data_IF_985985561055
#
_entry.id   IF_985985561055
#
_cell.length_a   1.000
_cell.length_b   1.000
_cell.length_c   1.000
_cell.angle_alpha   90.00
_cell.angle_beta   90.00
_cell.angle_gamma   90.00
#
_symmetry.space_group_name_H-M   'P 1'
#
loop_
_entity.id
_entity.type
_entity.pdbx_description
1 polymer ?
#
# COMPACT_ATOMS: atom_id res chain seq x y z
N UNK A 1 35.59 8.76 3.38
CA UNK A 1 34.37 7.36 3.80
C UNK A 1 33.94 7.50 4.67
N UNK A 2 32.70 8.00 4.26
CA UNK A 2 31.18 7.87 5.51
C UNK A 2 30.90 7.01 5.63
N UNK A 3 30.32 6.45 6.63
CA UNK A 3 30.18 5.08 7.85
C UNK A 3 29.31 4.37 6.47
N UNK A 4 29.35 2.97 5.91
CA UNK A 4 28.09 2.22 5.79
C UNK A 4 27.43 1.60 6.93
N UNK A 5 26.05 2.00 7.02
CA UNK A 5 25.53 1.68 8.70
C UNK A 5 24.18 0.53 7.85
N UNK A 6 24.39 -0.01 6.92
CA UNK A 6 23.02 -0.93 6.80
C UNK A 6 22.99 -1.68 7.61
N UNK A 7 21.35 -1.80 8.22
CA UNK A 7 20.29 -2.53 8.32
C UNK A 7 20.88 -4.20 8.76
N UNK A 8 20.76 -4.32 10.15
CA UNK A 8 20.31 -5.67 10.70
C UNK A 8 19.05 -4.82 11.72
N UNK A 9 17.81 -4.88 11.27
CA UNK A 9 16.57 -4.85 12.24
C UNK A 9 15.29 -4.96 11.20
N UNK A 10 15.59 -5.39 10.33
CA UNK A 10 14.26 -5.29 9.41
C UNK A 10 13.47 -6.41 9.33
N UNK A 11 13.88 -8.11 10.25
CA UNK A 11 13.15 -9.18 10.28
C UNK A 11 11.94 -9.27 11.38
N UNK A 12 11.76 -8.06 11.96
CA UNK A 12 10.32 -7.59 12.32
C UNK A 12 9.13 -6.88 12.50
N UNK A 13 9.42 -6.08 11.26
CA UNK A 13 8.96 -5.20 10.91
C UNK A 13 7.32 -5.92 10.44
N UNK A 14 6.42 -4.91 11.58
CA UNK A 14 4.84 -5.79 10.57
C UNK A 14 4.28 -4.42 9.85
N UNK A 15 3.56 -5.13 8.93
CA UNK A 15 2.70 -4.57 7.56
C UNK A 15 2.47 -2.28 8.05
N UNK A 16 1.44 -2.57 9.37
CA UNK A 16 1.25 -1.26 9.53
C UNK A 16 2.12 -0.79 10.07
N UNK A 17 3.69 -1.35 10.76
CA UNK A 17 4.78 0.07 11.07
C UNK A 17 5.59 -0.07 9.35
N UNK A 18 5.56 -0.03 8.41
CA UNK A 18 6.37 -0.05 7.62
C UNK A 18 6.19 1.33 7.10
N UNK A 19 6.79 2.28 6.95
CA UNK A 19 7.04 3.24 5.69
C UNK A 19 7.54 3.00 4.25
N UNK A 20 7.45 3.12 3.35
CA UNK A 20 7.97 3.51 1.94
C UNK A 20 7.88 4.25 0.99
N UNK A 21 9.13 4.14 0.50
CA UNK A 21 9.45 5.00 -0.53
C UNK A 21 9.01 4.77 -2.12
N UNK A 22 8.61 5.49 -3.30
CA UNK A 22 8.90 5.41 -4.66
C UNK A 22 10.37 5.35 -5.14
N UNK A 23 11.22 4.65 -5.19
CA UNK A 23 12.52 3.82 -5.26
C UNK A 23 12.63 5.42 -6.36
N UNK A 24 12.37 5.18 -7.10
CA UNK A 24 13.48 6.46 -7.90
C UNK A 24 12.14 8.11 -7.73
N UNK A 25 11.41 7.96 -6.82
CA UNK A 25 10.35 8.98 -6.53
C UNK A 25 10.49 9.07 -5.59
N UNK A 26 11.45 9.14 -4.44
CA UNK A 26 11.15 9.13 -3.22
C UNK A 26 10.43 10.30 -1.84
N UNK A 27 9.54 11.44 -2.79
CA UNK A 27 8.46 11.93 -2.28
C UNK A 27 7.14 11.44 -2.20
N UNK A 28 7.41 10.42 -3.15
CA UNK A 28 5.84 9.60 -2.91
C UNK A 28 6.25 8.48 -2.43
N UNK A 29 5.28 8.15 -0.98
CA UNK A 29 5.31 7.61 0.27
C UNK A 29 4.28 6.92 0.21
N UNK A 30 3.79 5.83 0.82
CA UNK A 30 3.24 4.72 1.54
C UNK A 30 3.67 4.50 2.75
N UNK A 31 2.12 4.51 3.09
CA UNK A 31 2.19 3.88 4.69
C UNK A 31 0.27 2.93 4.69
N UNK A 32 1.01 2.09 5.56
CA UNK A 32 -0.14 1.13 5.91
C UNK A 32 -0.96 1.54 7.24
N UNK A 33 -2.25 1.65 7.72
CA UNK A 33 -3.04 2.11 8.83
C UNK A 33 -3.73 1.10 9.03
N UNK A 34 -3.86 1.02 10.40
CA UNK A 34 -5.15 -0.53 10.77
C UNK A 34 -5.85 -0.07 10.43
N UNK A 35 -7.28 -0.33 10.29
CA UNK A 35 -8.65 0.08 9.91
C UNK A 35 -9.77 -1.42 10.59
N UNK A 36 -10.47 -0.40 11.09
CA UNK A 36 -11.95 -1.46 11.41
C UNK A 36 -11.79 -2.62 10.33
N UNK A 37 -12.26 -4.04 10.71
CA UNK A 37 -12.61 -4.54 9.50
C UNK A 37 -13.20 -5.77 9.55
N UNK A 38 -14.13 -6.66 8.71
CA UNK A 38 -14.62 -7.43 8.77
C UNK A 38 -14.33 -8.61 8.58
N UNK A 39 -14.90 -9.85 7.85
CA UNK A 39 -14.81 -11.04 7.30
C UNK A 39 -14.76 -10.90 5.74
N UNK A 40 -15.48 -9.82 5.08
CA UNK A 40 -15.23 -9.37 3.80
C UNK A 40 -13.96 -8.69 3.73
N UNK A 41 -12.97 -8.07 4.62
CA UNK A 41 -11.93 -7.56 4.28
C UNK A 41 -10.92 -7.60 5.65
N UNK A 42 -10.38 -9.04 5.25
CA UNK A 42 -9.61 -9.64 6.19
C UNK A 42 -8.41 -9.26 6.83
N UNK A 43 -7.86 -8.21 5.99
CA UNK A 43 -6.53 -7.82 5.80
C UNK A 43 -6.43 -6.42 6.99
N UNK A 44 -7.42 -6.20 7.33
CA UNK A 44 -7.03 -5.14 8.90
C UNK A 44 -6.24 -3.60 8.51
N UNK A 45 -6.08 -3.73 7.64
CA UNK A 45 -5.14 -2.63 6.94
C UNK A 45 -5.57 -1.91 5.68
N UNK A 46 -5.45 -0.85 5.81
CA UNK A 46 -5.39 0.14 4.63
C UNK A 46 -4.02 0.57 3.91
N UNK A 47 -3.85 0.84 2.89
CA UNK A 47 -2.83 1.47 2.37
C UNK A 47 -2.93 2.75 1.93
N UNK A 48 -2.36 3.87 2.10
CA UNK A 48 -2.32 5.08 1.81
C UNK A 48 -1.23 5.11 1.09
N UNK A 49 -1.09 5.99 -0.44
CA UNK A 49 -0.12 6.43 -1.10
C UNK A 49 -0.45 8.09 -0.94
N UNK A 50 0.51 8.43 -0.27
CA UNK A 50 0.98 9.83 -0.64
C UNK A 50 1.87 10.38 -1.65
N UNK A 51 1.59 10.96 -2.91
CA UNK A 51 2.02 11.69 -3.97
C UNK A 51 2.79 13.10 -3.08
N UNK A 52 3.60 13.03 -3.61
CA UNK A 52 4.33 14.60 -3.58
C UNK A 52 3.81 15.76 -3.52
N UNK A 53 3.82 16.45 -2.66
CA UNK A 53 3.38 17.90 -2.70
C UNK A 53 2.38 18.81 -3.28
N UNK A 54 1.11 18.46 -2.99
CA UNK A 54 0.14 19.22 -3.48
C UNK A 54 -0.95 18.80 -4.10
N UNK A 55 -0.68 17.37 -4.13
CA UNK A 55 -1.88 16.29 -4.35
C UNK A 55 -2.21 15.63 -3.55
N UNK A 56 -3.76 15.50 -3.55
CA UNK A 56 -4.36 14.37 -2.22
C UNK A 56 -4.40 12.57 -2.21
N UNK A 57 -3.57 12.38 -1.05
CA UNK A 57 -3.83 11.08 -1.25
C UNK A 57 -4.42 10.02 -1.90
N UNK A 58 -4.84 8.71 -1.78
CA UNK A 58 -5.26 7.61 -1.92
C UNK A 58 -5.40 6.58 -1.18
N UNK A 59 -6.72 5.96 -0.71
CA UNK A 59 -6.65 5.07 0.14
C UNK A 59 -6.90 3.63 -0.58
N UNK A 60 -6.65 2.52 -0.37
CA UNK A 60 -6.60 0.96 -0.89
C UNK A 60 -6.87 0.19 0.02
N UNK A 61 -8.01 -1.07 0.29
CA UNK A 61 -8.31 -2.25 1.04
C UNK A 61 -7.27 -3.11 0.26
N UNK A 62 -6.29 -3.83 1.31
CA UNK A 62 -5.95 -5.54 0.35
C UNK A 62 -6.70 -5.83 0.12
N UNK A 63 -6.41 -7.30 -0.35
CA UNK A 63 -7.05 -8.52 -0.69
C UNK A 63 -6.97 -9.75 -1.12
N UNK A 64 -6.51 -10.64 -1.29
CA UNK A 64 -6.58 -11.48 -2.41
C UNK A 64 -7.22 -12.14 -2.88
N UNK A 65 -6.97 -12.59 -5.05
CA UNK A 65 -7.65 -12.79 -5.57
C UNK A 65 -8.30 -14.18 -5.14
N UNK A 66 -9.40 -15.01 -5.66
CA UNK A 66 -9.51 -16.26 -5.91
C UNK A 66 -8.65 -17.44 -5.73
N UNK A 67 -8.55 -18.53 -6.63
CA UNK A 67 -7.79 -19.71 -6.34
C UNK A 67 -6.49 -19.35 -7.63
N UNK A 68 -6.59 -18.51 -7.89
CA UNK A 68 -5.16 -17.77 -8.92
C UNK A 68 -3.92 -17.22 -8.58
N UNK A 69 -4.04 -16.78 -6.80
CA UNK A 69 -2.82 -16.45 -6.43
C UNK A 69 -2.29 -14.92 -6.20
N UNK A 70 -3.45 -14.11 -7.10
CA UNK A 70 -3.22 -13.11 -7.70
C UNK A 70 -3.80 -12.18 -6.06
N UNK A 71 -2.63 -10.85 -5.87
CA UNK A 71 -3.23 -9.46 -5.15
C UNK A 71 -3.47 -8.80 -5.59
N UNK A 72 -4.02 -7.70 -4.62
CA UNK A 72 -5.23 -6.59 -5.52
C UNK A 72 -4.49 -5.40 -3.75
N UNK A 73 -5.15 -4.72 -4.32
CA UNK A 73 -5.97 -3.36 -3.57
C UNK A 73 -7.11 -2.46 -4.22
N UNK A 74 -7.70 -2.35 -2.97
CA UNK A 74 -9.60 -1.70 -3.65
C UNK A 74 -9.55 -0.66 -3.41
N UNK A 75 -9.61 0.64 -4.04
CA UNK A 75 -9.64 2.02 -3.46
C UNK A 75 -11.05 1.90 -3.29
N UNK A 76 -10.75 2.94 -2.13
CA UNK A 76 -11.91 3.08 -1.04
C UNK A 76 -11.73 5.11 -0.64
N UNK A 77 -12.56 5.35 0.09
CA UNK A 77 -12.68 6.66 0.76
C UNK A 77 -11.79 6.84 2.06
N UNK A 78 -11.32 7.88 2.42
CA UNK A 78 -11.01 8.37 3.69
C UNK A 78 -11.21 7.40 4.84
N UNK A 79 -10.42 6.65 4.94
CA UNK A 79 -10.51 5.70 6.49
C UNK A 79 -10.33 6.60 7.84
N UNK A 80 -9.83 8.17 7.57
CA UNK A 80 -9.72 9.30 8.81
C UNK A 80 -10.90 9.60 9.21
N UNK A 81 -11.98 9.32 8.32
CA UNK A 81 -13.62 10.36 8.65
C UNK A 81 -14.27 9.76 9.49
N UNK A 82 -14.48 10.27 10.49
CA UNK A 82 -15.06 9.94 11.58
C UNK A 82 -16.50 9.41 11.46
N UNK A 83 -17.11 7.65 11.46
CA UNK A 83 -18.13 7.17 10.86
C UNK A 83 -18.07 6.25 10.04
N UNK A 84 -16.19 6.23 9.86
CA UNK A 84 -15.86 5.24 8.50
C UNK A 84 -16.03 3.91 9.08
N UNK A 85 -16.61 2.88 7.56
CA UNK A 85 -16.67 1.14 7.44
C UNK A 85 -15.83 1.31 6.63
N UNK A 86 -15.60 -0.16 6.01
CA UNK A 86 -15.41 -0.73 4.96
C UNK A 86 -16.73 -1.19 3.41
N UNK A 87 -16.46 -0.56 2.83
CA UNK A 87 -17.90 -0.48 1.71
C UNK A 87 -17.80 -1.95 1.65
N UNK A 88 -18.79 -2.70 0.53
CA UNK A 88 -19.09 -3.85 0.69
C UNK A 88 -18.52 -4.28 -0.40
N UNK A 89 -17.84 -5.78 -0.22
CA UNK A 89 -16.86 -6.42 -1.19
C UNK A 89 -17.42 -6.42 -2.62
N UNK A 90 -18.95 -6.34 -2.82
CA UNK A 90 -19.35 -6.61 -4.62
C UNK A 90 -20.13 -5.16 -4.52
N UNK A 91 -20.21 -4.30 -3.82
CA UNK A 91 -20.73 -2.64 -4.01
C UNK A 91 -20.16 -1.80 -3.11
N UNK A 92 -19.75 -0.72 -3.98
CA UNK A 92 -19.37 0.46 -3.16
C UNK A 92 -18.21 1.64 -3.88
N UNK A 93 -18.17 2.88 -3.50
CA UNK A 93 -17.48 3.43 -4.07
C UNK A 93 -16.19 3.14 -4.29
N UNK A 94 -15.87 2.80 -5.61
CA UNK A 94 -14.00 2.35 -5.76
C UNK A 94 -13.84 3.45 -7.16
N UNK A 95 -13.54 4.60 -6.77
CA UNK A 95 -13.26 5.99 -7.66
C UNK A 95 -11.99 5.35 -8.41
N UNK A 96 -11.22 4.62 -7.81
CA UNK A 96 -9.86 4.40 -8.79
C UNK A 96 -9.95 3.06 -9.45
N UNK A 97 -10.95 1.98 -9.04
CA UNK A 97 -11.16 0.87 -9.31
C UNK A 97 -10.03 0.26 -8.61
N UNK A 98 -10.16 -1.11 -8.65
CA UNK A 98 -9.13 -2.25 -8.08
C UNK A 98 -7.28 -1.97 -9.16
N UNK A 99 -6.46 -2.00 -8.37
CA UNK A 99 -5.22 -2.68 -8.76
C UNK A 99 -4.45 -3.53 -8.70
N UNK A 100 -3.71 -3.72 -9.07
CA UNK A 100 -2.94 -5.25 -9.42
C UNK A 100 -1.86 -4.39 -7.67
N UNK A 101 -1.65 -5.83 -6.99
CA UNK A 101 -0.23 -6.18 -5.92
C UNK A 101 0.61 -6.57 -6.58
N UNK A 102 1.74 -6.73 -5.94
CA UNK A 102 2.48 -7.79 -5.95
C UNK A 102 4.02 -7.11 -4.94
N UNK A 103 4.26 -7.98 -3.78
CA UNK A 103 4.63 -7.87 -2.83
C UNK A 103 6.03 -8.82 -2.69
N UNK A 104 7.01 -8.18 -2.30
CA UNK A 104 8.43 -9.49 -1.86
C UNK A 104 9.28 -9.17 -0.88
N UNK A 105 9.39 -10.18 -0.61
CA UNK A 105 10.36 -10.40 0.24
C UNK A 105 12.14 -9.33 0.16
N UNK A 106 13.13 -9.13 0.42
CA UNK A 106 14.31 -8.62 0.44
C UNK A 106 15.43 -9.22 -0.15
N UNK A 107 14.59 -10.81 -1.04
CA UNK A 107 15.47 -11.64 -1.83
C UNK A 107 14.65 -11.14 -3.05
N UNK A 108 13.84 -10.85 -3.53
CA UNK A 108 12.81 -10.30 -3.90
C UNK A 108 11.81 -11.75 -4.74
N UNK A 109 11.70 -12.64 -3.43
CA UNK A 109 10.51 -13.71 -3.62
C UNK A 109 9.37 -13.27 -3.50
N UNK A 110 8.62 -13.35 -4.74
CA UNK A 110 7.64 -12.84 -4.20
C UNK A 110 6.32 -13.49 -3.29
N UNK A 111 5.48 -12.57 -2.52
CA UNK A 111 4.95 -13.32 -1.50
C UNK A 111 3.41 -13.68 -1.58
N UNK A 112 2.78 -14.50 -1.28
CA UNK A 112 1.81 -15.85 -1.88
C UNK A 112 -0.01 -14.30 -1.41
N UNK A 113 0.39 -13.66 -0.26
CA UNK A 113 -0.20 -13.20 0.55
C UNK A 113 -0.34 -11.57 0.17
N UNK A 114 -1.41 -10.88 0.40
CA UNK A 114 -1.63 -9.36 0.24
C UNK A 114 -1.37 -8.73 1.45
N UNK A 115 -0.85 -7.68 2.01
CA UNK A 115 -0.63 -7.39 2.84
C UNK A 115 -1.79 -7.22 4.34
N UNK A 116 -1.41 -7.47 5.64
CA UNK A 116 -2.19 -7.48 6.53
C UNK A 116 -2.10 -7.06 7.82
N UNK A 117 -2.27 -6.39 8.60
CA UNK A 117 -1.85 -6.25 9.75
C UNK A 117 -1.21 -7.35 11.04
N UNK A 118 -0.07 -7.02 11.46
CA UNK A 118 0.23 -7.89 12.33
C UNK A 118 1.26 -9.18 11.58
N UNK A 119 1.21 -9.00 9.92
CA UNK A 119 2.02 -9.94 9.37
C UNK A 119 3.47 -9.14 8.71
N UNK A 120 4.52 -9.79 8.16
CA UNK A 120 5.94 -9.14 8.25
C UNK A 120 5.51 -7.85 6.93
N UNK A 121 6.09 -7.25 7.40
CA UNK A 121 5.94 -6.20 5.95
C UNK A 121 7.31 -6.39 4.82
N UNK A 122 6.91 -6.74 3.58
CA UNK A 122 6.99 -6.44 2.68
C UNK A 122 8.66 -5.74 2.35
N UNK A 123 9.78 -6.61 1.84
CA UNK A 123 10.34 -5.06 1.57
C UNK A 123 10.44 -4.74 0.50
N UNK A 124 9.84 -4.89 -0.58
CA UNK A 124 9.48 -4.28 -1.86
C UNK A 124 8.02 -4.77 -2.14
N UNK A 125 7.54 -3.85 -2.69
CA UNK A 125 5.96 -4.29 -3.69
C UNK A 125 5.68 -3.23 -4.67
N UNK A 126 5.08 -4.10 -5.47
CA UNK A 126 4.94 -3.09 -6.89
C UNK A 126 3.41 -2.68 -6.78
N UNK A 127 2.84 -1.97 -7.22
CA UNK A 127 1.46 -1.41 -7.96
C UNK A 127 1.68 -1.12 -9.65
N UNK A 128 1.33 -2.37 -10.01
CA UNK A 128 1.38 -1.72 -11.71
C UNK A 128 0.62 -0.76 -12.23
N UNK A 129 -0.68 -0.90 -11.62
CA UNK A 129 -1.39 0.10 -12.20
C UNK A 129 -1.83 1.16 -11.20
N UNK A 130 -0.94 1.58 -10.66
CA UNK A 130 -0.93 2.90 -9.96
C UNK A 130 -1.15 4.12 -10.79
N UNK A 131 -0.39 4.10 -11.80
CA UNK A 131 -0.46 5.16 -12.62
C UNK A 131 -1.92 5.40 -13.31
N UNK A 132 -2.07 4.38 -13.55
CA UNK A 132 -3.77 3.85 -14.47
C UNK A 132 -4.86 4.81 -13.59
N UNK A 133 -4.75 4.43 -12.26
CA UNK A 133 -5.53 4.38 -11.43
C UNK A 133 -5.53 6.12 -11.14
N UNK A 134 -4.26 6.52 -10.74
CA UNK A 134 -3.73 8.14 -10.28
C UNK A 134 -3.82 9.32 -11.72
N UNK A 135 -3.40 8.85 -12.32
CA UNK A 135 -3.60 9.44 -13.59
C UNK A 135 -5.08 9.89 -13.95
N UNK A 136 -5.20 8.35 -14.83
CA UNK A 136 -6.17 8.25 -15.76
C UNK A 136 -7.56 8.54 -15.23
N UNK A 137 -7.88 7.68 -13.90
CA UNK A 137 -8.67 7.58 -13.02
C UNK A 137 -9.25 8.85 -11.98
N UNK A 138 -8.01 8.96 -11.57
CA UNK A 138 -7.85 10.28 -10.36
C UNK A 138 -9.26 11.32 -10.87
N UNK A 139 -9.43 12.29 -9.83
CA UNK A 139 -9.62 13.77 -10.18
C UNK A 139 -8.68 14.44 -10.15
N UNK A 140 -8.58 15.40 -10.92
CA UNK A 140 -6.93 16.79 -11.40
C UNK A 140 -6.69 17.05 -9.85
N UNK A 141 -6.84 16.76 -8.88
CA UNK A 141 -6.50 17.15 -7.25
C UNK A 141 -5.60 15.87 -7.08
N UNK A 142 -5.98 15.12 -7.07
CA UNK A 142 -5.35 13.38 -6.96
C UNK A 142 -4.31 12.98 -8.11
N UNK A 143 -4.19 13.23 -9.30
CA UNK A 143 -3.46 13.28 -10.34
C UNK A 143 -1.98 12.84 -10.07
N UNK A 144 -1.15 11.68 -10.18
CA UNK A 144 -0.19 11.23 -10.10
C UNK A 144 0.52 10.88 -11.51
N UNK A 145 1.52 11.68 -11.92
CA UNK A 145 2.12 10.90 -13.13
C UNK A 145 3.76 10.44 -12.74
N UNK A 146 3.60 8.93 -12.06
CA UNK A 146 4.30 8.05 -11.70
C UNK A 146 4.89 6.71 -12.47
N UNK A 147 6.39 6.65 -12.83
CA UNK A 147 6.76 5.67 -13.82
C UNK A 147 6.43 4.23 -12.86
N UNK A 148 5.72 3.12 -13.56
CA UNK A 148 6.15 1.75 -12.73
C UNK A 148 7.43 1.33 -12.42
N UNK A 149 7.46 1.21 -11.17
CA UNK A 149 8.45 1.05 -10.24
C UNK A 149 8.10 0.88 -9.06
N UNK A 150 9.20 0.21 -7.98
CA UNK A 150 8.66 -0.86 -6.66
C UNK A 150 9.04 0.64 -5.58
N UNK A 151 7.87 0.18 -4.75
CA UNK A 151 8.14 0.77 -3.80
C UNK A 151 8.77 0.16 -2.30
N UNK A 152 10.05 1.02 -2.07
CA UNK A 152 10.96 0.11 -0.98
C UNK A 152 10.71 0.47 0.41
N UNK A 153 10.42 -0.51 1.50
CA UNK A 153 10.51 -0.20 3.07
C UNK A 153 12.18 0.66 3.34
N UNK A 154 11.40 1.75 3.95
CA UNK A 154 12.22 3.47 3.99
C UNK A 154 13.03 2.75 5.80
N UNK A 155 12.05 3.10 6.35
CA UNK A 155 12.06 2.78 7.75
C UNK A 155 10.55 1.91 8.18
N UNK A 156 10.91 1.05 9.48
CA UNK A 156 9.73 0.82 10.35
C UNK A 156 9.63 2.05 11.21
N UNK A 157 8.27 2.02 12.08
CA UNK A 157 8.32 2.76 13.40
C UNK A 157 8.00 1.38 14.40
N UNK A 158 8.79 1.70 15.20
CA UNK A 158 8.39 0.80 16.37
C UNK A 158 7.09 1.06 17.34
N UNK A 159 6.30 -0.38 17.33
CA UNK A 159 5.38 -0.26 17.63
C UNK A 159 5.36 0.66 19.26
N UNK A 160 4.35 1.69 19.23
CA UNK A 160 4.64 2.47 20.24
C UNK A 160 3.38 1.46 21.26
#
# INVERSE_FOLDING_TARGET
>A
MFALMVALAVSSCATENGHYVLRDVPSVEVEFRNVASGTQWPAHVALRVHPARGAQGAWFLPWNGGSDGSQHIASITDVTVPGWHAPDPDGGPRLLGDISYVGTDADYRVLSEAPRAGAPAPAHFLLPDLREALWYRAKSDQRLDVARQFFDLDRCTAKK
#
